data_IF_062389925042
#
_entry.id   IF_062389925042
#
_cell.length_a   1.000
_cell.length_b   1.000
_cell.length_c   1.000
_cell.angle_alpha   90.00
_cell.angle_beta   90.00
_cell.angle_gamma   90.00
#
_symmetry.space_group_name_H-M   'P 1'
#
loop_
_entity.id
_entity.type
_entity.pdbx_description
1 polymer ?
#
# COMPACT_ATOMS: atom_id res chain seq x y z
N UNK A 1 39.38 -29.87 -56.93
CA UNK A 1 38.22 -30.08 -56.04
C UNK A 1 37.92 -28.71 -55.69
N UNK A 2 36.38 -28.21 -56.39
CA UNK A 2 35.53 -27.25 -55.92
C UNK A 2 34.98 -27.37 -54.78
N UNK A 3 35.05 -26.55 -54.33
CA UNK A 3 34.35 -26.55 -52.95
C UNK A 3 33.18 -25.88 -52.91
N UNK A 4 31.48 -26.16 -53.05
CA UNK A 4 30.29 -25.71 -53.31
C UNK A 4 30.29 -25.00 -51.74
N UNK A 5 29.95 -23.97 -51.89
CA UNK A 5 29.76 -22.89 -51.08
C UNK A 5 28.30 -22.51 -50.84
N UNK A 6 27.33 -23.79 -50.01
CA UNK A 6 26.18 -23.64 -49.58
C UNK A 6 25.48 -22.12 -48.85
N UNK A 7 24.82 -21.48 -49.37
CA UNK A 7 24.26 -20.36 -49.10
C UNK A 7 23.17 -20.28 -47.98
N UNK A 8 24.17 -19.67 -46.91
CA UNK A 8 23.48 -19.56 -45.91
C UNK A 8 22.05 -18.76 -45.99
N UNK A 9 21.03 -20.01 -45.64
CA UNK A 9 20.19 -19.39 -45.52
C UNK A 9 19.67 -18.42 -44.86
N UNK A 10 19.05 -17.11 -44.73
CA UNK A 10 19.25 -15.57 -44.36
C UNK A 10 17.74 -15.79 -43.15
N UNK A 11 17.97 -16.38 -42.10
CA UNK A 11 17.77 -16.82 -40.84
C UNK A 11 16.55 -15.02 -40.29
N UNK A 12 17.29 -14.08 -40.72
CA UNK A 12 16.53 -12.49 -39.96
C UNK A 12 15.50 -12.67 -40.35
N UNK A 13 14.85 -12.76 -41.86
CA UNK A 13 13.87 -12.53 -42.13
C UNK A 13 12.55 -13.09 -41.90
N UNK A 14 12.62 -14.54 -41.27
CA UNK A 14 11.62 -15.58 -40.52
C UNK A 14 11.47 -14.95 -39.26
N UNK A 15 12.16 -14.19 -38.64
CA UNK A 15 11.71 -13.10 -37.19
C UNK A 15 10.84 -11.81 -37.68
N UNK A 16 10.94 -11.55 -38.82
CA UNK A 16 10.71 -9.96 -39.00
C UNK A 16 9.03 -10.75 -39.45
N UNK A 17 8.79 -11.62 -39.95
CA UNK A 17 7.51 -11.55 -40.51
C UNK A 17 6.91 -12.20 -39.75
N UNK A 18 7.55 -13.24 -38.15
CA UNK A 18 6.93 -13.45 -36.77
C UNK A 18 6.67 -12.78 -36.09
N UNK A 19 7.14 -11.10 -36.22
CA UNK A 19 7.25 -9.95 -35.44
C UNK A 19 5.63 -9.39 -36.06
N UNK A 20 6.05 -8.93 -36.90
CA UNK A 20 4.67 -8.29 -38.40
C UNK A 20 3.09 -9.02 -37.61
N UNK A 21 3.30 -9.79 -37.83
CA UNK A 21 2.61 -11.22 -37.44
C UNK A 21 1.66 -10.94 -36.53
N UNK A 22 2.62 -11.37 -35.04
CA UNK A 22 1.77 -10.91 -34.19
C UNK A 22 1.34 -9.46 -33.79
N UNK A 23 2.05 -8.26 -34.32
CA UNK A 23 1.63 -7.20 -34.13
C UNK A 23 0.34 -6.67 -34.49
N UNK A 24 0.03 -7.41 -36.12
CA UNK A 24 -1.31 -7.34 -36.57
C UNK A 24 -1.95 -7.82 -35.79
N UNK A 25 -1.96 -9.19 -35.40
CA UNK A 25 -2.72 -9.93 -34.63
C UNK A 25 -3.27 -9.11 -33.03
N UNK A 26 -2.22 -8.54 -32.38
CA UNK A 26 -2.65 -7.57 -31.39
C UNK A 26 -3.45 -6.34 -31.52
N UNK A 27 -3.19 -5.46 -32.89
CA UNK A 27 -4.17 -5.14 -33.31
C UNK A 27 -6.09 -5.45 -33.32
N UNK A 28 -5.67 -6.64 -34.23
CA UNK A 28 -6.88 -7.15 -34.59
C UNK A 28 -8.13 -7.12 -32.84
N UNK A 29 -7.27 -8.28 -32.07
CA UNK A 29 -7.25 -8.20 -30.37
C UNK A 29 -7.93 -6.81 -29.80
N UNK A 30 -7.45 -6.33 -29.94
CA UNK A 30 -7.36 -4.61 -29.40
C UNK A 30 -8.75 -4.20 -29.90
N UNK A 31 -8.49 -4.57 -31.44
CA UNK A 31 -9.84 -3.46 -31.99
C UNK A 31 -11.46 -4.46 -31.86
N UNK A 32 -11.27 -5.65 -31.92
CA UNK A 32 -12.44 -6.70 -31.03
C UNK A 32 -12.60 -6.24 -29.48
N UNK A 33 -12.12 -6.17 -28.81
CA UNK A 33 -12.07 -5.72 -26.78
C UNK A 33 -13.10 -4.15 -27.33
N UNK A 34 -12.06 -3.44 -28.13
CA UNK A 34 -12.49 -2.04 -28.32
C UNK A 34 -14.42 -2.11 -28.55
N UNK A 35 -14.73 -2.78 -29.84
CA UNK A 35 -15.95 -3.29 -30.46
C UNK A 35 -16.72 -3.84 -29.28
N UNK A 36 -16.26 -4.41 -28.47
CA UNK A 36 -17.18 -5.31 -27.51
C UNK A 36 -17.55 -4.53 -26.35
N UNK A 37 -16.80 -3.81 -26.05
CA UNK A 37 -16.88 -2.64 -25.09
C UNK A 37 -17.77 -1.64 -25.48
N UNK A 38 -17.37 -1.07 -26.59
CA UNK A 38 -18.60 -0.01 -27.37
C UNK A 38 -19.95 -0.81 -27.57
N UNK A 39 -20.14 -2.04 -28.12
CA UNK A 39 -21.54 -2.68 -28.15
C UNK A 39 -22.59 -2.69 -26.74
N UNK A 40 -21.27 -3.39 -25.78
CA UNK A 40 -21.78 -3.79 -24.01
C UNK A 40 -22.16 -2.53 -23.55
N UNK A 41 -21.81 -0.83 -23.87
CA UNK A 41 -21.92 0.17 -23.33
C UNK A 41 -23.26 0.84 -24.16
N UNK A 42 -23.67 0.31 -25.41
CA UNK A 42 -25.02 0.78 -26.01
C UNK A 42 -26.12 0.19 -25.83
N UNK A 43 -25.89 -1.38 -25.24
CA UNK A 43 -26.75 -2.49 -24.76
C UNK A 43 -27.41 -2.00 -23.35
N UNK A 44 -26.20 -1.55 -22.59
CA UNK A 44 -26.61 -1.00 -21.51
C UNK A 44 -27.44 0.33 -21.66
N UNK A 45 -26.93 1.44 -22.44
CA UNK A 45 -27.46 2.59 -22.03
C UNK A 45 -29.06 2.65 -22.79
N UNK A 46 -29.32 1.44 -23.42
CA UNK A 46 -30.80 1.20 -24.04
C UNK A 46 -31.63 0.35 -22.47
N UNK A 47 -30.94 0.17 -21.68
CA UNK A 47 -31.51 -0.97 -20.78
C UNK A 47 -31.98 -0.47 -19.48
N UNK A 48 -31.79 1.14 -19.39
CA UNK A 48 -32.23 1.93 -18.46
C UNK A 48 -31.85 1.87 -16.59
N UNK A 49 -30.57 0.75 -16.95
CA UNK A 49 -29.53 0.47 -15.92
C UNK A 49 -28.37 1.26 -16.16
N UNK A 50 -28.60 2.20 -14.65
CA UNK A 50 -27.98 3.48 -14.59
C UNK A 50 -26.50 2.74 -14.13
N UNK A 51 -25.64 2.16 -14.65
CA UNK A 51 -23.72 1.55 -14.99
C UNK A 51 -23.21 3.11 -15.17
N UNK A 52 -22.72 2.92 -14.11
CA UNK A 52 -21.09 4.30 -13.82
C UNK A 52 -20.49 4.18 -15.19
N UNK A 53 -20.49 5.21 -15.97
CA UNK A 53 -19.85 5.21 -16.95
C UNK A 53 -18.27 5.40 -16.30
N UNK A 54 -17.97 5.94 -15.42
CA UNK A 54 -16.67 5.74 -14.53
C UNK A 54 -16.01 5.07 -14.33
N UNK A 55 -17.13 3.81 -13.69
CA UNK A 55 -16.61 2.73 -13.42
C UNK A 55 -16.13 1.93 -14.79
N UNK A 56 -16.50 1.66 -15.87
CA UNK A 56 -16.50 1.31 -17.19
C UNK A 56 -14.95 1.71 -17.75
N UNK A 57 -14.62 3.28 -17.21
CA UNK A 57 -13.32 3.45 -17.84
C UNK A 57 -12.20 3.35 -16.89
N UNK A 58 -12.53 3.41 -15.48
CA UNK A 58 -11.50 2.89 -14.51
C UNK A 58 -11.06 1.19 -14.93
N UNK A 59 -12.27 0.78 -14.74
CA UNK A 59 -11.66 -0.60 -14.98
C UNK A 59 -10.65 -1.28 -16.24
N UNK A 60 -11.78 -0.61 -17.59
CA UNK A 60 -10.75 -0.63 -18.71
C UNK A 60 -9.27 -0.22 -18.83
N UNK A 61 -9.23 1.24 -17.55
CA UNK A 61 -8.11 1.45 -17.48
C UNK A 61 -6.85 0.72 -16.88
N UNK A 62 -7.53 0.50 -15.54
CA UNK A 62 -6.80 -0.82 -14.76
C UNK A 62 -6.02 -2.12 -15.51
N UNK A 63 -7.11 -2.29 -16.68
CA UNK A 63 -6.49 -3.90 -17.57
C UNK A 63 -5.49 -2.89 -18.81
N UNK A 64 -5.28 -2.28 -18.65
CA UNK A 64 -4.15 -1.96 -19.63
C UNK A 64 -2.98 -2.12 -19.22
N UNK A 65 -2.60 -2.13 -17.92
CA UNK A 65 -0.96 -2.30 -17.06
C UNK A 65 -0.83 -3.49 -17.05
N UNK A 66 -1.86 -4.88 -16.65
CA UNK A 66 -1.72 -6.06 -16.84
C UNK A 66 -1.34 -7.11 -18.34
N UNK A 67 -1.98 -6.30 -19.62
CA UNK A 67 -1.74 -6.66 -20.88
C UNK A 67 -0.71 -6.58 -21.15
N UNK A 68 -0.50 -4.62 -21.00
CA UNK A 68 1.32 -4.41 -21.91
C UNK A 68 2.49 -4.98 -20.82
N UNK A 69 2.16 -5.46 -19.41
CA UNK A 69 3.18 -6.22 -19.12
C UNK A 69 3.25 -8.04 -19.84
N UNK A 70 2.31 -9.02 -19.68
CA UNK A 70 2.03 -9.83 -20.54
C UNK A 70 2.43 -9.90 -22.11
N UNK A 71 2.36 -8.33 -22.44
CA UNK A 71 2.99 -8.15 -24.02
C UNK A 71 4.52 -8.20 -24.17
N UNK A 72 5.07 -7.33 -22.60
CA UNK A 72 6.36 -6.87 -22.85
C UNK A 72 7.34 -7.98 -22.63
N UNK A 73 6.35 -9.26 -21.28
CA UNK A 73 7.01 -10.60 -21.42
C UNK A 73 7.21 -11.45 -22.50
N UNK A 74 6.03 -11.19 -23.01
CA UNK A 74 6.28 -11.97 -24.87
C UNK A 74 7.36 -12.01 -25.32
N UNK A 75 7.34 -10.44 -25.34
CA UNK A 75 8.40 -9.90 -26.59
C UNK A 75 9.67 -10.36 -25.98
N UNK A 76 10.20 -10.19 -24.85
CA UNK A 76 11.52 -10.23 -24.03
C UNK A 76 11.45 -11.88 -24.29
N UNK A 77 10.52 -12.98 -24.37
CA UNK A 77 10.69 -13.83 -23.99
C UNK A 77 11.79 -14.97 -24.27
N UNK A 78 12.59 -14.53 -25.66
CA UNK A 78 13.49 -14.53 -26.15
C UNK A 78 14.61 -14.41 -25.34
N UNK A 79 14.72 -13.17 -24.53
CA UNK A 79 16.17 -12.63 -24.66
C UNK A 79 15.78 -12.32 -23.17
N UNK A 80 15.50 -12.73 -22.09
CA UNK A 80 14.66 -12.91 -20.69
C UNK A 80 16.16 -13.79 -20.21
N UNK A 81 16.61 -15.16 -20.51
CA UNK A 81 17.21 -15.91 -19.85
C UNK A 81 18.40 -15.36 -19.82
N UNK A 82 19.17 -15.08 -20.43
CA UNK A 82 20.74 -13.91 -20.70
C UNK A 82 20.66 -12.28 -19.65
N UNK A 83 19.20 -11.95 -19.37
CA UNK A 83 19.39 -10.53 -18.42
C UNK A 83 19.04 -11.10 -17.21
N UNK A 84 18.11 -11.92 -16.68
CA UNK A 84 18.15 -12.70 -15.35
C UNK A 84 18.90 -13.50 -14.85
N UNK A 85 19.79 -13.81 -15.66
CA UNK A 85 21.13 -14.48 -15.21
C UNK A 85 22.48 -13.77 -14.97
N UNK A 86 22.47 -11.89 -15.22
CA UNK A 86 23.12 -11.17 -15.20
C UNK A 86 22.66 -10.16 -14.27
N UNK A 87 21.37 -10.18 -13.89
CA UNK A 87 20.50 -9.52 -12.26
C UNK A 87 20.87 -10.14 -11.53
N UNK A 88 20.31 -11.56 -11.34
CA UNK A 88 20.75 -11.91 -10.00
C UNK A 88 22.22 -11.95 -10.06
N UNK A 89 23.23 -12.31 -10.49
CA UNK A 89 24.12 -12.19 -9.99
C UNK A 89 24.87 -10.84 -9.10
N UNK A 90 24.57 -9.71 -9.80
CA UNK A 90 24.56 -8.56 -9.51
C UNK A 90 24.08 -8.25 -8.43
N UNK A 91 22.32 -8.51 -7.59
CA UNK A 91 21.90 -8.76 -6.63
C UNK A 91 22.50 -9.78 -5.29
N UNK A 92 22.92 -10.66 -5.80
CA UNK A 92 23.26 -11.45 -5.03
C UNK A 92 24.99 -10.73 -4.20
N UNK A 93 25.61 -10.25 -4.75
CA UNK A 93 26.39 -8.90 -4.11
C UNK A 93 26.03 -7.88 -3.78
N UNK A 94 25.10 -7.52 -3.80
CA UNK A 94 24.47 -6.03 -3.07
C UNK A 94 24.09 -6.53 -1.25
N UNK A 95 23.44 -7.99 -1.74
CA UNK A 95 22.54 -8.26 -0.36
C UNK A 95 24.05 -8.98 1.14
N UNK A 96 25.07 -8.70 0.74
CA UNK A 96 26.69 -8.85 1.56
C UNK A 96 26.86 -7.62 2.51
N UNK A 97 25.95 -6.35 2.16
CA UNK A 97 26.22 -5.11 2.16
C UNK A 97 25.63 -3.93 2.89
N UNK A 98 24.46 -4.57 3.68
CA UNK A 98 23.50 -3.96 4.46
C UNK A 98 24.24 -4.58 5.98
N UNK A 99 24.95 -4.43 6.49
CA UNK A 99 25.81 -4.32 7.93
C UNK A 99 24.42 -3.89 8.94
N UNK A 100 23.96 -4.76 9.39
CA UNK A 100 23.45 -4.33 10.80
C UNK A 100 23.98 -4.30 11.45
N UNK A 101 24.33 -2.87 12.17
CA UNK A 101 24.91 -2.83 13.59
C UNK A 101 24.11 -3.51 14.61
N UNK A 102 25.07 -4.95 15.08
CA UNK A 102 24.63 -4.99 16.27
C UNK A 102 24.15 -3.94 17.78
N UNK A 103 22.90 -3.60 17.29
CA UNK A 103 23.06 -2.89 18.71
C UNK A 103 22.13 -4.02 19.87
N UNK A 104 23.13 -4.47 20.84
CA UNK A 104 22.78 -4.97 21.37
C UNK A 104 22.44 -4.08 22.80
N UNK A 105 20.82 -4.03 22.68
CA UNK A 105 20.10 -3.39 23.72
C UNK A 105 20.41 -4.36 24.84
N UNK A 106 21.53 -3.98 25.74
CA UNK A 106 21.46 -4.71 27.24
C UNK A 106 20.29 -4.07 27.83
N UNK A 107 19.39 -5.00 28.08
CA UNK A 107 18.50 -5.52 29.09
C UNK A 107 18.88 -5.24 30.54
N UNK A 108 18.88 -4.15 31.13
CA UNK A 108 19.27 -3.82 32.73
C UNK A 108 18.02 -5.06 33.31
N UNK A 109 18.19 -5.87 34.02
CA UNK A 109 17.49 -6.96 34.47
C UNK A 109 16.54 -5.98 36.02
N UNK A 110 15.65 -5.33 35.98
CA UNK A 110 14.84 -5.21 37.15
C UNK A 110 14.44 -5.96 38.48
N UNK A 111 15.52 -6.50 38.75
CA UNK A 111 15.24 -7.20 39.99
C UNK A 111 13.83 -6.97 40.90
N UNK A 112 12.32 -7.29 40.39
CA UNK A 112 11.45 -7.19 41.26
C UNK A 112 11.35 -8.27 42.53
N UNK A 113 12.13 -7.28 43.58
CA UNK A 113 11.97 -8.79 44.55
C UNK A 113 10.28 -8.92 44.98
N UNK A 114 9.99 -9.99 44.75
CA UNK A 114 8.85 -10.81 44.90
C UNK A 114 8.51 -11.38 46.34
N UNK A 115 8.38 -10.52 47.42
CA UNK A 115 7.94 -10.98 48.33
C UNK A 115 6.76 -12.59 48.77
N UNK A 116 7.63 -13.86 48.85
CA UNK A 116 6.90 -14.93 48.76
C UNK A 116 5.82 -15.40 49.83
N UNK A 117 4.39 -15.29 49.76
CA UNK A 117 3.91 -16.14 50.56
C UNK A 117 3.40 -17.66 50.72
N UNK A 118 3.81 -18.02 52.21
CA UNK A 118 4.15 -19.39 52.21
C UNK A 118 2.78 -20.24 51.63
N UNK A 119 3.08 -21.50 51.42
CA UNK A 119 2.26 -22.67 50.20
C UNK A 119 1.62 -22.96 51.51
N UNK A 120 0.13 -22.94 50.95
CA UNK A 120 -0.88 -23.95 51.73
C UNK A 120 -0.50 -25.09 51.21
N UNK A 121 -0.95 -25.46 52.64
CA UNK A 121 -0.81 -27.25 52.82
C UNK A 121 -2.52 -27.59 52.40
N UNK A 122 -2.16 -28.54 51.30
CA UNK A 122 -3.21 -29.80 50.14
C UNK A 122 -3.58 -28.60 49.07
N UNK A 123 -3.29 -29.24 47.94
CA UNK A 123 -3.28 -28.91 46.70
C UNK A 123 -4.65 -29.28 46.32
N UNK A 124 -5.71 -28.28 46.67
CA UNK A 124 -7.19 -28.46 45.64
C UNK A 124 -7.19 -28.96 44.45
N UNK A 125 -7.45 -30.06 44.30
CA UNK A 125 -8.00 -30.91 43.31
C UNK A 125 -8.69 -30.14 42.26
N UNK A 126 -8.24 -29.39 41.31
CA UNK A 126 -8.69 -28.30 39.94
C UNK A 126 -8.65 -29.26 38.94
N UNK A 127 -10.16 -29.34 38.95
CA UNK A 127 -10.78 -29.96 37.47
C UNK A 127 -10.35 -28.85 36.83
N UNK A 128 -9.38 -29.15 35.53
CA UNK A 128 -8.75 -28.08 34.98
C UNK A 128 -10.14 -28.29 33.52
N UNK A 129 -11.27 -27.87 33.61
CA UNK A 129 -11.73 -27.48 32.46
C UNK A 129 -11.14 -26.71 31.01
N UNK A 130 -10.87 -27.68 30.25
CA UNK A 130 -10.35 -26.99 29.18
C UNK A 130 -11.03 -26.26 28.52
N UNK A 131 -11.54 -25.22 28.84
CA UNK A 131 -12.25 -24.48 28.15
C UNK A 131 -11.38 -23.90 26.54
N UNK A 132 -12.30 -24.11 25.60
CA UNK A 132 -12.11 -23.94 24.10
C UNK A 132 -11.25 -22.53 23.75
N UNK A 133 -10.60 -22.14 25.02
CA UNK A 133 -10.46 -20.11 24.68
C UNK A 133 -9.08 -19.93 23.57
N UNK A 134 -8.64 -21.01 23.01
CA UNK A 134 -8.03 -20.79 21.99
C UNK A 134 -7.93 -20.13 20.58
N UNK A 135 -9.05 -20.61 20.26
CA UNK A 135 -9.53 -20.12 18.81
C UNK A 135 -9.83 -18.49 18.87
N UNK A 136 -10.43 -17.98 19.63
CA UNK A 136 -10.61 -16.18 20.00
C UNK A 136 -9.42 -15.51 19.64
N UNK A 137 -8.48 -15.62 20.31
CA UNK A 137 -7.24 -15.18 20.64
C UNK A 137 -6.14 -15.25 19.50
N UNK A 138 -6.32 -16.23 18.46
CA UNK A 138 -5.88 -15.98 16.99
C UNK A 138 -6.77 -15.53 16.30
N UNK A 139 -8.08 -14.82 15.88
CA UNK A 139 -8.65 -14.19 15.41
C UNK A 139 -8.74 -12.86 16.15
N UNK A 140 -8.35 -12.45 17.50
CA UNK A 140 -8.06 -10.95 17.71
C UNK A 140 -6.44 -10.36 17.34
N UNK A 141 -5.50 -11.65 17.51
CA UNK A 141 -4.14 -11.25 17.15
C UNK A 141 -4.37 -10.78 15.33
N UNK A 142 -4.82 -11.92 14.58
CA UNK A 142 -4.76 -11.38 13.19
C UNK A 142 -5.76 -10.49 12.93
N UNK A 143 -6.66 -10.06 13.68
CA UNK A 143 -7.08 -8.33 13.31
C UNK A 143 -6.19 -7.51 13.73
N UNK A 144 -5.71 -7.24 14.97
CA UNK A 144 -4.90 -6.47 15.29
C UNK A 144 -3.51 -6.21 14.06
N UNK A 145 -2.50 -7.40 13.57
CA UNK A 145 -1.56 -7.61 12.85
C UNK A 145 -2.37 -6.71 11.65
N UNK A 146 -3.41 -6.91 10.93
CA UNK A 146 -3.92 -6.23 10.33
C UNK A 146 -4.74 -4.90 9.63
N UNK A 147 -4.89 -4.60 11.02
CA UNK A 147 -5.13 -3.00 11.42
C UNK A 147 -3.37 -2.13 11.95
N UNK A 148 -2.59 -2.73 12.42
CA UNK A 148 -0.78 -2.46 12.21
C UNK A 148 0.08 -2.20 10.68
N UNK A 149 -0.92 -3.25 10.02
CA UNK A 149 -0.35 -3.13 8.32
C UNK A 149 -0.98 -1.83 7.80
N UNK A 150 -2.32 -1.85 8.14
CA UNK A 150 -2.79 -0.94 7.47
C UNK A 150 -2.76 0.43 7.89
N UNK A 151 -1.90 0.75 9.21
CA UNK A 151 -1.11 2.17 9.66
C UNK A 151 -0.07 2.26 9.09
N UNK A 152 0.73 1.42 8.96
CA UNK A 152 2.18 1.20 8.38
C UNK A 152 1.70 1.73 6.61
N UNK A 153 1.16 1.37 6.35
CA UNK A 153 0.59 2.10 4.55
C UNK A 153 0.01 3.17 4.54
N UNK A 154 -1.13 3.50 5.28
CA UNK A 154 -1.40 4.87 5.63
C UNK A 154 -0.59 6.36 5.80
N UNK A 155 0.70 5.71 6.65
CA UNK A 155 1.76 6.33 7.41
C UNK A 155 2.61 6.44 6.38
N UNK A 156 2.83 5.51 5.30
CA UNK A 156 3.87 5.63 3.80
C UNK A 156 3.58 6.16 3.18
N UNK A 157 2.43 6.48 2.86
CA UNK A 157 1.30 7.53 1.97
C UNK A 157 1.24 9.18 2.37
N UNK A 158 1.54 9.17 3.80
CA UNK A 158 0.75 10.32 5.00
C UNK A 158 1.93 11.20 4.60
N UNK A 159 2.40 12.52 4.13
CA UNK A 159 3.06 13.44 4.45
C UNK A 159 3.24 14.56 6.17
N UNK A 160 3.74 14.88 5.80
CA UNK A 160 4.01 15.24 7.62
C UNK A 160 3.40 16.32 7.78
N UNK A 161 3.37 17.08 7.04
CA UNK A 161 1.84 18.32 7.35
C UNK A 161 0.31 17.47 8.08
N UNK A 162 0.02 16.58 7.19
CA UNK A 162 -1.05 15.46 7.19
C UNK A 162 -1.10 15.04 9.14
N UNK A 163 0.08 14.89 9.39
CA UNK A 163 0.16 14.04 10.76
C UNK A 163 0.09 15.57 11.86
N UNK A 164 0.92 16.46 11.40
CA UNK A 164 0.52 17.63 12.00
C UNK A 164 -0.82 18.03 12.84
N UNK A 165 -1.49 18.04 11.02
CA UNK A 165 -3.25 18.26 11.75
C UNK A 165 -3.59 17.64 12.17
N UNK A 166 -3.50 16.21 12.09
CA UNK A 166 -4.03 15.14 12.69
C UNK A 166 -3.74 15.22 13.98
N UNK A 167 -2.86 15.56 14.59
CA UNK A 167 -2.43 16.04 15.99
C UNK A 167 -3.08 16.70 16.62
N UNK A 168 -3.14 18.40 15.84
CA UNK A 168 -3.85 19.48 16.06
C UNK A 168 -5.27 19.24 16.22
N UNK A 169 -5.68 18.21 15.56
CA UNK A 169 -7.63 17.93 15.56
C UNK A 169 -7.29 17.17 16.66
N UNK A 170 -6.67 16.15 17.38
CA UNK A 170 -6.99 15.68 18.53
C UNK A 170 -6.59 16.80 19.96
N UNK A 171 -5.39 17.37 19.90
CA UNK A 171 -4.75 18.44 20.98
C UNK A 171 -5.97 19.02 21.14
N UNK A 172 -7.28 19.85 20.17
CA UNK A 172 -8.05 20.68 20.67
C UNK A 172 -9.42 20.38 20.87
N UNK A 173 -9.49 18.70 20.65
CA UNK A 173 -11.07 18.23 20.80
C UNK A 173 -11.74 18.49 19.82
N UNK A 174 -11.17 18.56 18.67
CA UNK A 174 -11.73 19.41 17.11
C UNK A 174 -11.46 20.25 16.36
N UNK A 175 -11.82 21.04 15.38
CA UNK A 175 -11.25 22.43 14.65
C UNK A 175 -12.41 22.54 13.43
N UNK A 176 -12.27 23.77 13.35
CA UNK A 176 -12.92 24.49 12.30
C UNK A 176 -11.82 24.82 11.15
N UNK A 177 -12.43 24.41 9.92
CA UNK A 177 -11.72 24.60 8.42
C UNK A 177 -10.79 26.28 8.70
N UNK A 178 -11.52 27.38 9.30
CA UNK A 178 -10.27 28.83 8.95
C UNK A 178 -9.24 28.41 9.97
N UNK A 179 -9.26 27.98 11.30
CA UNK A 179 -8.87 27.31 12.77
C UNK A 179 -7.16 26.51 11.43
N UNK A 180 -7.70 25.47 11.02
CA UNK A 180 -6.75 24.38 10.05
C UNK A 180 -5.96 25.34 9.60
N UNK A 181 -6.76 25.75 8.56
CA UNK A 181 -6.05 26.61 7.44
C UNK A 181 -4.86 27.38 7.94
N UNK A 182 -5.31 28.31 8.96
CA UNK A 182 -4.38 29.29 9.77
C UNK A 182 -3.16 28.43 10.48
N UNK A 183 -3.55 27.44 11.03
CA UNK A 183 -2.73 26.04 11.63
C UNK A 183 -1.86 25.66 10.58
N UNK A 184 -1.75 25.40 9.64
CA UNK A 184 -1.18 25.12 8.19
C UNK A 184 -0.08 26.03 7.38
N UNK A 185 -0.44 27.48 7.24
CA UNK A 185 -0.45 28.11 6.89
C UNK A 185 1.00 28.76 7.79
N UNK A 186 0.84 28.69 8.91
CA UNK A 186 1.94 28.48 10.21
C UNK A 186 2.72 27.36 9.89
N UNK A 187 2.64 26.72 10.66
CA UNK A 187 3.37 25.30 10.19
C UNK A 187 4.23 25.11 8.80
N UNK A 188 3.72 25.72 7.56
CA UNK A 188 4.14 25.59 6.50
C UNK A 188 5.78 26.66 6.19
N UNK A 189 5.28 27.82 6.86
CA UNK A 189 6.07 29.04 6.99
C UNK A 189 7.64 28.43 8.32
N UNK A 190 6.97 27.77 8.91
CA UNK A 190 8.23 27.80 9.92
C UNK A 190 8.61 26.09 9.90
N UNK A 191 8.87 25.38 9.13
CA UNK A 191 9.06 24.29 8.66
C UNK A 191 9.36 24.31 7.65
N UNK A 192 9.31 24.85 6.91
CA UNK A 192 9.91 25.13 5.03
C UNK A 192 9.23 24.03 3.95
N UNK A 193 8.19 23.34 5.44
CA UNK A 193 7.34 22.41 4.32
C UNK A 193 6.91 22.89 2.66
N UNK A 194 6.65 21.84 1.96
CA UNK A 194 5.57 21.87 0.88
C UNK A 194 4.33 22.54 1.16
N UNK A 195 4.23 23.80 0.46
CA UNK A 195 2.57 24.78 0.42
C UNK A 195 1.48 22.92 0.00
N UNK A 196 0.90 23.28 0.88
CA UNK A 196 -0.56 22.24 0.07
C UNK A 196 -1.38 22.94 -1.11
N UNK A 197 -1.25 22.19 -1.83
CA UNK A 197 -1.97 22.85 -2.97
C UNK A 197 -3.81 23.17 -2.64
N UNK A 198 -4.37 22.23 -1.89
CA UNK A 198 -5.89 22.23 -1.43
C UNK A 198 -5.87 21.61 0.24
N UNK A 199 -6.45 22.48 1.13
CA UNK A 199 -7.00 21.72 2.38
C UNK A 199 -7.83 20.95 2.61
N UNK A 200 -8.38 20.87 1.42
CA UNK A 200 -9.75 20.27 1.53
C UNK A 200 -9.56 18.36 1.23
N UNK A 201 -8.77 18.70 -0.52
CA UNK A 201 -8.25 17.17 -0.48
C UNK A 201 -7.48 16.87 0.55
N UNK A 202 -6.69 17.33 1.39
CA UNK A 202 -5.74 16.42 2.54
C UNK A 202 -7.07 16.10 3.56
N UNK A 203 -7.84 17.31 3.55
CA UNK A 203 -9.10 16.84 4.83
C UNK A 203 -10.07 15.69 4.57
N UNK A 204 -10.04 15.52 2.65
CA UNK A 204 -11.23 14.36 2.45
C UNK A 204 -10.21 13.24 2.58
N UNK A 205 -8.61 13.41 2.48
CA UNK A 205 -7.78 11.92 2.97
C UNK A 205 -8.04 11.48 4.26
N UNK A 206 -7.90 12.23 5.24
CA UNK A 206 -8.61 11.95 6.77
C UNK A 206 -9.43 11.42 6.98
N UNK A 207 -10.61 12.03 6.17
CA UNK A 207 -11.82 11.75 6.43
C UNK A 207 -11.96 10.54 5.52
N UNK A 208 -11.66 9.98 4.20
CA UNK A 208 -11.29 8.90 4.13
C UNK A 208 -10.40 7.55 4.60
N UNK A 209 -9.48 7.90 5.00
CA UNK A 209 -9.05 7.19 5.90
C UNK A 209 -9.90 6.59 7.30
N UNK A 210 -10.65 7.19 7.46
CA UNK A 210 -11.33 7.29 8.59
C UNK A 210 -10.85 7.80 10.04
N UNK A 211 -9.88 8.15 9.82
CA UNK A 211 -9.37 9.36 10.97
C UNK A 211 -9.57 10.44 12.16
N UNK A 212 -10.67 11.07 10.93
CA UNK A 212 -11.64 12.04 11.47
C UNK A 212 -13.13 12.19 10.83
N UNK A 213 -14.03 12.58 12.01
CA UNK A 213 -15.03 13.24 10.96
C UNK A 213 -15.78 15.01 11.14
N UNK A 214 -16.51 15.24 10.25
CA UNK A 214 -17.10 16.09 10.15
C UNK A 214 -17.91 16.48 10.83
N UNK A 215 -17.77 16.73 12.01
CA UNK A 215 -19.28 16.91 12.82
C UNK A 215 -20.18 18.15 12.41
N UNK A 216 -21.18 17.72 12.15
CA UNK A 216 -22.13 19.02 11.24
C UNK A 216 -22.66 20.12 12.63
N UNK A 217 -23.02 19.29 13.98
CA UNK A 217 -23.79 20.24 14.73
C UNK A 217 -22.72 21.39 15.36
N UNK A 218 -21.68 21.10 15.55
CA UNK A 218 -20.45 21.81 16.25
C UNK A 218 -19.46 22.90 14.55
N UNK A 219 -19.86 21.97 13.72
CA UNK A 219 -19.45 23.06 12.56
C UNK A 219 -17.29 22.94 12.59
N UNK A 220 -17.51 21.57 12.70
CA UNK A 220 -15.68 21.15 13.64
C UNK A 220 -15.38 19.96 12.76
N UNK A 221 -13.92 19.48 12.23
CA UNK A 221 -13.42 18.08 12.30
C UNK A 221 -13.56 17.60 13.46
N UNK A 222 -13.90 16.47 13.63
CA UNK A 222 -13.07 15.71 15.41
C UNK A 222 -12.35 14.74 14.47
N UNK A 223 -11.54 13.90 15.70
CA UNK A 223 -10.77 12.97 15.61
C UNK A 223 -11.44 11.54 15.64
N UNK A 224 -11.26 10.43 14.90
CA UNK A 224 -12.02 9.28 15.33
C UNK A 224 -11.40 8.42 16.08
N UNK A 225 -12.14 7.34 16.89
CA UNK A 225 -11.21 6.27 17.41
C UNK A 225 -10.08 5.99 16.67
N UNK A 226 -10.36 5.33 16.02
CA UNK A 226 -9.35 4.98 14.64
C UNK A 226 -7.99 5.82 14.57
N UNK A 227 -8.52 7.10 14.51
CA UNK A 227 -7.41 8.06 14.33
C UNK A 227 -6.46 8.13 15.61
N UNK A 228 -7.32 8.24 17.03
CA UNK A 228 -6.41 8.14 18.01
C UNK A 228 -5.52 6.51 18.07
N UNK A 229 -5.92 6.26 17.57
CA UNK A 229 -5.63 4.21 17.59
C UNK A 229 -4.38 4.89 16.68
N UNK A 230 -3.88 5.30 15.31
CA UNK A 230 -3.15 5.62 14.66
C UNK A 230 -2.23 6.61 15.08
N UNK A 231 -2.75 7.84 15.74
CA UNK A 231 -1.41 9.07 16.54
C UNK A 231 -0.30 7.85 17.90
N UNK A 232 -1.37 6.96 18.83
CA UNK A 232 -0.65 6.08 19.80
C UNK A 232 0.31 5.44 18.77
N UNK A 233 -0.03 4.79 18.07
CA UNK A 233 0.69 3.97 17.13
C UNK A 233 2.37 4.49 16.51
N UNK A 234 2.04 5.84 15.71
CA UNK A 234 3.20 6.91 15.48
C UNK A 234 4.10 6.66 16.61
N UNK A 235 3.49 6.98 17.73
CA UNK A 235 4.17 7.53 19.06
C UNK A 235 4.92 6.37 19.24
N UNK A 236 4.04 5.47 19.84
CA UNK A 236 4.74 4.26 20.21
C UNK A 236 6.27 3.51 18.89
N UNK A 237 5.85 3.80 17.92
CA UNK A 237 6.84 3.75 16.65
C UNK A 237 7.82 4.35 16.70
N UNK A 238 7.77 5.52 17.75
CA UNK A 238 8.54 6.55 17.60
C UNK A 238 8.82 7.33 15.84
N UNK A 239 7.78 7.30 15.33
CA UNK A 239 7.59 7.94 13.96
C UNK A 239 7.99 9.52 13.72
N UNK A 240 8.40 10.07 12.97
CA UNK A 240 8.78 11.62 13.02
C UNK A 240 7.44 12.09 12.37
N UNK A 241 7.12 12.96 12.86
CA UNK A 241 6.12 13.76 12.78
C UNK A 241 6.28 14.88 11.08
N UNK A 242 7.76 15.57 11.42
CA UNK A 242 8.27 16.25 10.57
C UNK A 242 8.78 15.75 9.09
N UNK A 243 8.43 14.67 8.44
CA UNK A 243 8.73 14.06 7.47
C UNK A 243 8.85 15.43 6.51
N UNK A 244 9.91 14.89 5.11
CA UNK A 244 9.75 16.16 4.17
C UNK A 244 8.56 14.79 2.90
N UNK A 245 7.81 16.07 2.61
CA UNK A 245 6.84 15.90 1.58
C UNK A 245 7.60 16.04 0.15
#
# INVERSE_FOLDING_TARGET
MQEESTPTKNKNNETLYLFFACLVLASIIFGYILLVTYILGAILSASDIHLDWHFILSFTDSLKWPLLIVFLALLFRKKVPGWAGSLASKIKRVVLKFGGGEASVEFEEIEKKQENPEPPDSPPEIQYEVSSVQEDDHARAAEFWKEMYNFERLYGISFGSQLSVLFYINEQNGADLPSLKKFLDKHVSETGGRVYTNITEFLKFLINAGFIIWNQEELKYKITDRGKKFLNYLIIQNYSLDRPG
#
